data_IF_717229768697
#
_entry.id   IF_717229768697
#
_cell.length_a   1.000
_cell.length_b   1.000
_cell.length_c   1.000
_cell.angle_alpha   90.00
_cell.angle_beta   90.00
_cell.angle_gamma   90.00
#
_symmetry.space_group_name_H-M   'P 1'
#
loop_
_entity.id
_entity.type
_entity.pdbx_description
1 polymer ?
#
# COMPACT_ATOMS: atom_id res chain seq x y z
N UNK A 1 -26.63 15.61 -12.59
CA UNK A 1 -25.73 15.12 -12.10
C UNK A 1 -24.96 16.51 -12.30
N UNK A 2 -24.46 17.05 -11.07
CA UNK A 2 -23.64 17.99 -11.27
C UNK A 2 -22.07 18.40 -10.85
N UNK A 3 -21.59 17.08 -11.00
CA UNK A 3 -20.19 16.58 -9.98
C UNK A 3 -19.77 15.62 -10.38
N UNK A 4 -18.15 15.40 -11.21
CA UNK A 4 -17.40 14.46 -11.41
C UNK A 4 -17.75 13.37 -9.84
N UNK A 5 -16.95 13.93 -8.92
CA UNK A 5 -17.47 13.32 -7.42
C UNK A 5 -19.04 12.35 -6.88
N UNK A 6 -20.14 13.55 -7.26
CA UNK A 6 -21.43 12.49 -7.47
C UNK A 6 -21.42 11.91 -8.27
N UNK A 7 -21.13 11.58 -9.31
CA UNK A 7 -21.07 10.47 -10.01
C UNK A 7 -20.80 9.66 -10.06
N UNK A 8 -19.03 9.11 -9.04
CA UNK A 8 -18.50 8.06 -8.71
C UNK A 8 -19.42 7.77 -7.46
N UNK A 9 -19.69 8.37 -6.69
CA UNK A 9 -20.31 8.55 -5.14
C UNK A 9 -21.67 7.31 -5.51
N UNK A 10 -22.32 7.61 -6.42
CA UNK A 10 -23.75 6.89 -6.89
C UNK A 10 -23.33 5.37 -7.61
N UNK A 11 -22.19 5.44 -8.21
CA UNK A 11 -21.84 3.78 -8.40
C UNK A 11 -20.82 3.21 -7.37
N UNK A 12 -20.05 3.88 -7.07
CA UNK A 12 -19.26 3.33 -5.66
C UNK A 12 -19.08 4.40 -4.67
N UNK A 13 -19.80 4.13 -3.46
CA UNK A 13 -19.41 5.03 -2.76
C UNK A 13 -18.16 5.64 -1.93
N UNK A 14 -17.45 6.05 -2.22
CA UNK A 14 -16.19 6.15 -2.01
C UNK A 14 -15.86 7.10 -1.17
N UNK A 15 -17.09 8.05 -0.79
CA UNK A 15 -16.91 9.73 0.28
C UNK A 15 -17.47 8.63 1.50
N UNK A 16 -18.53 7.72 1.16
CA UNK A 16 -18.98 7.03 2.33
C UNK A 16 -17.88 6.04 3.01
N UNK A 17 -17.37 5.32 1.95
CA UNK A 17 -16.28 4.40 2.47
C UNK A 17 -15.32 4.70 3.70
N UNK A 18 -14.83 5.97 2.90
CA UNK A 18 -13.53 6.43 3.30
C UNK A 18 -13.82 7.25 4.77
N UNK A 19 -14.66 8.14 4.94
CA UNK A 19 -15.64 7.83 6.26
C UNK A 19 -15.56 7.17 6.93
N UNK A 20 -16.08 6.32 6.78
CA UNK A 20 -16.52 5.12 7.97
C UNK A 20 -15.68 4.48 8.17
N UNK A 21 -14.62 4.56 7.27
CA UNK A 21 -13.22 3.39 7.82
C UNK A 21 -12.20 4.16 8.07
N UNK A 22 -11.55 5.25 7.90
CA UNK A 22 -10.97 6.34 7.67
C UNK A 22 -10.81 8.12 8.41
N UNK A 23 -11.55 8.52 8.61
CA UNK A 23 -11.92 9.37 9.51
C UNK A 23 -12.66 9.63 10.66
N UNK A 24 -13.99 8.95 10.60
CA UNK A 24 -14.80 8.51 11.41
C UNK A 24 -14.28 7.87 12.63
N UNK A 25 -13.78 7.09 12.11
CA UNK A 25 -13.14 5.82 12.97
C UNK A 25 -12.70 5.96 14.28
N UNK A 26 -13.17 5.79 15.25
CA UNK A 26 -12.87 6.44 16.90
C UNK A 26 -11.90 5.50 17.26
N UNK A 27 -10.45 5.52 17.22
CA UNK A 27 -9.11 4.59 18.06
C UNK A 27 -9.61 4.72 19.71
N UNK A 28 -8.78 3.91 20.09
CA UNK A 28 -9.31 3.54 21.79
C UNK A 28 -8.13 4.47 22.44
N UNK A 29 -8.38 5.31 23.49
CA UNK A 29 -7.76 6.16 24.59
C UNK A 29 -6.50 5.18 25.48
N UNK A 30 -5.93 3.99 25.27
CA UNK A 30 -5.18 3.37 25.58
C UNK A 30 -4.34 2.85 24.14
N UNK A 31 -4.33 3.62 23.34
CA UNK A 31 -3.05 3.63 22.19
C UNK A 31 -2.21 4.01 22.46
N UNK A 32 -1.09 2.79 22.53
CA UNK A 32 0.04 2.62 22.64
C UNK A 32 1.05 3.02 21.51
N UNK A 33 2.30 3.22 21.29
CA UNK A 33 3.45 2.95 20.63
C UNK A 33 3.68 1.74 19.89
N UNK A 34 2.87 0.63 20.17
CA UNK A 34 3.26 -0.59 19.17
C UNK A 34 2.26 -0.92 18.28
N UNK A 35 1.08 -0.34 18.82
CA UNK A 35 -0.38 -0.25 17.49
C UNK A 35 0.50 -0.09 15.95
N UNK A 36 1.50 1.21 16.51
CA UNK A 36 1.86 1.88 15.04
C UNK A 36 2.53 0.66 14.21
N UNK A 37 3.22 -0.48 14.70
CA UNK A 37 4.10 -1.25 14.17
C UNK A 37 3.64 -2.43 12.97
N UNK A 38 2.24 -2.16 13.11
CA UNK A 38 1.24 -3.18 12.11
C UNK A 38 1.01 -2.02 10.90
N UNK A 39 0.48 -0.54 10.98
CA UNK A 39 0.46 0.20 9.93
C UNK A 39 1.95 0.36 9.16
N UNK A 40 3.28 0.26 9.78
CA UNK A 40 4.62 0.42 9.37
C UNK A 40 4.86 -1.21 8.55
N UNK A 41 4.76 -2.24 8.92
CA UNK A 41 4.50 -3.28 8.38
C UNK A 41 3.75 -3.32 7.10
N UNK A 42 2.66 -2.60 7.17
CA UNK A 42 1.50 -2.69 6.07
C UNK A 42 2.39 -1.90 4.82
N UNK A 43 3.16 -0.59 5.32
CA UNK A 43 4.04 0.15 4.48
C UNK A 43 5.45 -0.33 3.61
N UNK A 44 6.24 -1.52 4.66
CA UNK A 44 7.06 -2.10 4.55
C UNK A 44 6.97 -2.86 3.29
N UNK A 45 5.64 -3.77 3.60
CA UNK A 45 5.14 -4.75 2.32
C UNK A 45 5.00 -4.04 1.34
N UNK A 46 4.40 -2.70 1.43
CA UNK A 46 4.43 -1.58 -0.41
C UNK A 46 5.77 -1.46 -0.51
N UNK A 47 6.45 -1.03 -0.23
CA UNK A 47 7.95 -0.50 -0.47
C UNK A 47 8.51 -1.83 -0.98
N UNK A 48 8.57 -3.31 -0.16
CA UNK A 48 9.16 -4.06 -0.67
C UNK A 48 8.74 -4.68 -2.32
N UNK A 49 6.88 -4.84 -2.55
CA UNK A 49 6.66 -4.60 -3.68
C UNK A 49 6.79 -3.83 -5.00
N UNK A 50 7.33 -2.52 -4.88
CA UNK A 50 7.34 -1.68 -5.46
C UNK A 50 8.96 -1.95 -5.93
N UNK A 51 9.97 -1.95 -4.79
CA UNK A 51 11.53 -2.25 -5.21
C UNK A 51 11.54 -3.92 -5.70
N UNK A 52 11.00 -4.57 -5.00
CA UNK A 52 10.64 -5.72 -6.03
C UNK A 52 10.45 -6.11 -7.15
N UNK A 53 9.35 -5.38 -7.90
CA UNK A 53 8.89 -5.21 -9.25
C UNK A 53 10.03 -4.55 -10.26
N UNK A 54 11.05 -3.92 -9.53
CA UNK A 54 11.81 -2.87 -10.17
C UNK A 54 13.00 -4.07 -10.38
N UNK A 55 13.51 -4.62 -9.05
CA UNK A 55 14.48 -5.95 -9.61
C UNK A 55 14.33 -7.10 -10.19
N UNK A 56 13.11 -7.24 -10.13
CA UNK A 56 13.10 -8.61 -11.22
C UNK A 56 13.08 -8.13 -12.77
N UNK A 57 12.69 -6.80 -13.00
CA UNK A 57 12.86 -6.42 -14.30
C UNK A 57 14.71 -6.23 -14.60
N UNK A 58 15.12 -6.34 -13.92
CA UNK A 58 16.71 -6.46 -13.69
C UNK A 58 17.55 -7.69 -13.17
N UNK A 59 17.16 -8.32 -12.76
CA UNK A 59 17.68 -9.57 -12.05
C UNK A 59 17.14 -11.11 -12.77
N UNK A 60 18.47 -11.42 -13.15
CA UNK A 60 18.23 -12.93 -14.12
C UNK A 60 18.45 -14.06 -13.64
N UNK A 61 17.30 -14.72 -12.88
CA UNK A 61 16.76 -16.44 -13.03
C UNK A 61 18.02 -17.53 -12.96
N UNK A 62 18.56 -17.54 -13.44
CA UNK A 62 19.94 -18.28 -14.15
C UNK A 62 21.17 -18.84 -13.12
N UNK A 63 21.34 -20.11 -12.81
CA UNK A 63 22.52 -20.04 -11.50
C UNK A 63 23.80 -19.60 -12.55
N UNK A 64 24.10 -19.45 -13.59
CA UNK A 64 25.42 -18.51 -14.11
C UNK A 64 25.15 -17.29 -14.00
N UNK A 65 24.13 -16.81 -13.71
CA UNK A 65 23.62 -14.89 -14.06
C UNK A 65 23.19 -14.36 -12.96
N UNK A 66 22.69 -15.14 -12.25
CA UNK A 66 21.85 -14.66 -10.97
C UNK A 66 22.25 -13.40 -10.13
N UNK A 67 24.28 -13.86 -9.92
CA UNK A 67 25.12 -13.05 -9.07
C UNK A 67 25.42 -11.77 -9.91
N UNK A 68 25.87 -12.07 -10.72
CA UNK A 68 26.34 -11.22 -12.32
C UNK A 68 25.16 -9.85 -12.72
N UNK A 69 24.06 -10.60 -12.63
CA UNK A 69 22.61 -9.61 -12.55
C UNK A 69 22.80 -9.02 -11.53
N UNK A 70 23.33 -8.73 -10.62
CA UNK A 70 22.76 -7.84 -8.97
C UNK A 70 24.45 -7.36 -8.95
N UNK A 71 25.35 -7.45 -9.16
CA UNK A 71 26.97 -6.97 -8.77
C UNK A 71 27.23 -5.80 -10.01
N UNK A 72 26.65 -6.18 -11.19
CA UNK A 72 26.62 -5.44 -12.08
C UNK A 72 25.79 -3.65 -12.23
#
# INVERSE_FOLDING_TARGET
MKNKQSWIDQRFPLTKVFNEHLAEYYTPRNFNLWYFFGGLAMLMLGMQLVTGIFLTMHYKPDSAYAFASVEY
#
